data_IF_406541527636
#
_entry.id   IF_406541527636
#
_cell.length_a   1.000
_cell.length_b   1.000
_cell.length_c   1.000
_cell.angle_alpha   90.00
_cell.angle_beta   90.00
_cell.angle_gamma   90.00
#
_symmetry.space_group_name_H-M   'P 1'
#
loop_
_entity.id
_entity.type
_entity.pdbx_description
1 polymer ?
#
# COMPACT_ATOMS: atom_id res chain seq x y z
N UNK A 1 -15.16 -41.31 9.39
CA UNK A 1 -15.78 -40.39 8.38
C UNK A 1 -16.14 -38.90 8.74
N UNK A 2 -14.99 -38.04 8.17
CA UNK A 2 -14.81 -37.46 7.03
C UNK A 2 -15.51 -36.06 7.13
N UNK A 3 -14.95 -34.91 7.37
CA UNK A 3 -14.61 -33.76 6.44
C UNK A 3 -14.33 -32.73 6.83
N UNK A 4 -12.95 -33.01 7.42
CA UNK A 4 -11.82 -31.90 7.40
C UNK A 4 -11.61 -30.88 5.70
N UNK A 5 -12.61 -30.59 5.55
CA UNK A 5 -12.40 -29.52 4.22
C UNK A 5 -11.21 -28.89 4.36
N UNK A 6 -10.02 -29.68 2.91
CA UNK A 6 -8.88 -29.04 3.49
C UNK A 6 -9.16 -27.75 2.17
N UNK A 7 -9.65 -26.43 2.80
CA UNK A 7 -9.93 -25.37 2.13
C UNK A 7 -8.39 -25.07 1.63
N UNK A 8 -7.78 -25.85 0.52
CA UNK A 8 -7.21 -25.02 -0.45
C UNK A 8 -7.53 -23.35 -0.81
N UNK A 9 -6.72 -22.39 -0.45
CA UNK A 9 -6.93 -21.02 -0.82
C UNK A 9 -6.73 -21.40 -2.25
N UNK A 10 -7.46 -21.31 -3.07
CA UNK A 10 -7.45 -20.81 -4.36
C UNK A 10 -6.62 -19.51 -4.55
N UNK A 11 -5.81 -19.49 -5.23
CA UNK A 11 -4.93 -18.32 -5.42
C UNK A 11 -6.22 -17.50 -6.21
N UNK A 12 -6.11 -16.01 -6.22
CA UNK A 12 -7.03 -15.30 -6.70
C UNK A 12 -6.53 -15.26 -8.19
N UNK A 13 -7.40 -15.33 -9.13
CA UNK A 13 -7.21 -15.74 -10.48
C UNK A 13 -6.60 -13.86 -11.32
N UNK A 14 -5.35 -13.47 -11.20
CA UNK A 14 -5.40 -12.54 -11.59
C UNK A 14 -5.29 -12.27 -13.09
N UNK A 15 -5.55 -11.18 -13.99
CA UNK A 15 -6.44 -11.35 -15.09
C UNK A 15 -5.26 -11.29 -16.01
N UNK A 16 -5.54 -12.01 -17.33
CA UNK A 16 -4.23 -12.27 -18.20
C UNK A 16 -4.80 -11.16 -19.95
N UNK A 17 -4.90 -9.90 -19.78
CA UNK A 17 -5.54 -9.23 -20.78
C UNK A 17 -4.28 -9.25 -21.47
N UNK A 18 -4.30 -9.38 -23.05
CA UNK A 18 -2.78 -8.70 -23.97
C UNK A 18 -3.39 -7.20 -24.05
N UNK A 19 -2.30 -6.69 -24.18
CA UNK A 19 -1.96 -5.47 -24.66
C UNK A 19 -3.33 -4.62 -25.83
N UNK A 20 -3.63 -5.60 -26.36
CA UNK A 20 -4.70 -5.61 -27.39
C UNK A 20 -5.92 -5.45 -26.88
N UNK A 21 -5.87 -6.40 -26.18
CA UNK A 21 -7.50 -6.60 -25.29
C UNK A 21 -7.64 -5.48 -24.50
N UNK A 22 -6.75 -4.86 -23.74
CA UNK A 22 -6.33 -3.91 -22.77
C UNK A 22 -6.58 -2.71 -23.52
N UNK A 23 -6.21 -2.35 -24.62
CA UNK A 23 -6.40 -1.53 -25.32
C UNK A 23 -8.17 -1.35 -25.80
N UNK A 24 -8.42 -2.16 -26.08
CA UNK A 24 -10.30 -2.61 -26.52
C UNK A 24 -11.24 -1.83 -25.77
N UNK A 25 -10.71 -2.55 -23.93
CA UNK A 25 -11.60 -2.17 -23.32
C UNK A 25 -11.42 -0.78 -23.08
N UNK A 26 -10.32 -0.06 -22.95
CA UNK A 26 -10.30 1.39 -23.01
C UNK A 26 -11.54 2.06 -23.80
N UNK A 27 -10.82 1.87 -25.11
CA UNK A 27 -11.80 2.36 -26.28
C UNK A 27 -13.10 1.98 -26.34
N UNK A 28 -13.67 0.88 -25.57
CA UNK A 28 -15.10 0.31 -25.73
C UNK A 28 -15.61 1.54 -24.67
N UNK A 29 -15.23 0.95 -23.09
CA UNK A 29 -15.50 1.45 -21.87
C UNK A 29 -15.50 2.62 -21.58
N UNK A 30 -14.21 3.22 -22.13
CA UNK A 30 -13.97 5.32 -21.46
C UNK A 30 -14.55 5.76 -22.97
N UNK A 31 -14.39 5.11 -24.29
CA UNK A 31 -14.50 6.45 -25.10
C UNK A 31 -12.68 7.08 -25.68
N UNK A 32 -11.68 6.93 -25.00
CA UNK A 32 -10.55 7.43 -25.50
C UNK A 32 -9.75 6.53 -26.46
N UNK A 33 -9.44 7.18 -27.55
CA UNK A 33 -8.02 6.17 -28.77
C UNK A 33 -6.91 6.14 -27.75
N UNK A 34 -6.51 4.36 -27.53
CA UNK A 34 -5.22 4.08 -27.40
C UNK A 34 -4.58 4.43 -28.48
N UNK A 35 -3.54 5.25 -28.14
CA UNK A 35 -2.08 5.71 -29.01
C UNK A 35 -0.90 4.27 -28.44
N UNK A 36 -0.94 3.95 -27.42
CA UNK A 36 -0.11 3.42 -26.36
C UNK A 36 -0.06 2.55 -25.16
N UNK A 37 0.11 1.22 -25.29
CA UNK A 37 -0.17 0.89 -23.74
C UNK A 37 0.73 0.09 -23.13
N UNK A 38 1.10 0.13 -22.05
CA UNK A 38 2.21 -0.67 -21.23
C UNK A 38 2.09 -1.32 -20.13
N UNK A 39 2.16 -2.59 -19.86
CA UNK A 39 2.19 -3.02 -18.56
C UNK A 39 2.57 -2.40 -17.95
N UNK A 40 1.87 -2.33 -16.27
CA UNK A 40 3.14 -1.92 -15.01
C UNK A 40 2.69 -3.01 -14.25
N UNK A 41 3.77 -3.32 -12.85
CA UNK A 41 4.16 -4.56 -12.67
C UNK A 41 2.66 -4.40 -11.73
N UNK A 42 2.55 -5.91 -10.91
CA UNK A 42 1.00 -5.62 -10.04
C UNK A 42 1.26 -6.70 -9.10
N UNK A 43 0.39 -6.95 -7.96
CA UNK A 43 0.66 -8.09 -7.14
C UNK A 43 -0.28 -9.22 -7.93
N UNK A 44 -1.77 -9.19 -7.28
CA UNK A 44 -3.35 -9.51 -7.49
C UNK A 44 -3.89 -9.08 -8.77
N UNK A 45 -3.99 -7.86 -9.27
CA UNK A 45 -4.43 -7.26 -9.95
C UNK A 45 -3.73 -7.05 -11.69
N UNK A 46 -4.04 -6.43 -12.74
CA UNK A 46 -3.60 -6.12 -13.92
C UNK A 46 -3.54 -4.75 -14.05
N UNK A 47 -2.42 -4.19 -14.30
CA UNK A 47 -2.30 -2.98 -14.47
C UNK A 47 -1.84 -2.41 -15.66
N UNK A 48 -2.15 -1.66 -16.21
CA UNK A 48 -1.97 -0.77 -17.59
C UNK A 48 -1.16 0.74 -17.71
N UNK A 49 -0.37 1.13 -17.86
CA UNK A 49 -0.02 2.72 -18.40
C UNK A 49 -0.68 2.76 -19.86
N UNK A 50 -1.50 3.53 -20.08
CA UNK A 50 -2.58 4.01 -21.22
C UNK A 50 -2.26 5.75 -21.63
N UNK A 51 -1.36 5.56 -22.84
CA UNK A 51 -1.33 6.77 -23.41
C UNK A 51 -2.78 6.71 -24.57
N UNK A 52 -3.16 7.79 -24.66
CA UNK A 52 -4.40 8.26 -25.76
C UNK A 52 -4.08 9.14 -27.01
N UNK A 53 -4.52 8.87 -27.88
CA UNK A 53 -4.33 10.20 -29.29
C UNK A 53 -4.83 11.20 -28.96
N UNK A 54 -4.27 12.19 -28.94
CA UNK A 54 -5.24 13.84 -29.05
C UNK A 54 -5.30 14.20 -30.49
N UNK A 55 -6.65 14.12 -30.54
CA UNK A 55 -7.69 14.44 -32.06
C UNK A 55 -7.55 16.04 -31.79
N UNK A 56 -8.24 16.58 -33.17
CA UNK A 56 -8.23 18.37 -32.66
C UNK A 56 -9.33 18.36 -31.71
N UNK A 57 -10.53 17.52 -31.68
CA UNK A 57 -11.59 17.96 -30.94
C UNK A 57 -11.27 16.82 -29.16
N UNK A 58 -10.22 16.70 -28.71
CA UNK A 58 -9.53 16.03 -27.63
C UNK A 58 -8.44 16.61 -27.27
N UNK A 59 -8.26 18.11 -27.59
CA UNK A 59 -7.13 18.86 -26.74
C UNK A 59 -7.28 19.11 -25.30
N UNK A 60 -8.59 19.13 -24.45
CA UNK A 60 -8.69 19.22 -23.42
C UNK A 60 -8.86 18.17 -22.37
N UNK A 61 -7.55 17.92 -21.34
CA UNK A 61 -7.60 16.55 -20.67
C UNK A 61 -6.35 15.81 -20.83
N UNK A 62 -6.38 14.85 -19.33
CA UNK A 62 -5.02 14.41 -19.49
C UNK A 62 -4.59 13.29 -20.73
N UNK A 63 -3.28 13.14 -21.24
CA UNK A 63 -2.98 12.18 -22.10
C UNK A 63 -2.59 11.06 -21.60
N UNK A 64 -2.49 10.54 -20.26
CA UNK A 64 -1.65 9.68 -20.08
C UNK A 64 -2.61 9.00 -18.69
N UNK A 65 -3.52 7.83 -18.51
CA UNK A 65 -4.04 7.00 -17.83
C UNK A 65 -3.50 5.34 -17.37
N UNK A 66 -4.14 5.36 -15.96
CA UNK A 66 -3.74 3.88 -15.49
C UNK A 66 -5.18 3.05 -15.26
N UNK A 67 -5.15 2.49 -16.68
CA UNK A 67 -5.99 1.30 -16.41
C UNK A 67 -5.92 -0.09 -15.63
N UNK A 68 -6.74 0.04 -14.45
CA UNK A 68 -6.47 -0.84 -13.35
C UNK A 68 -7.61 -2.15 -13.65
N UNK A 69 -7.64 -3.71 -13.84
CA UNK A 69 -8.65 -4.61 -14.08
C UNK A 69 -7.87 -5.54 -12.60
N UNK A 70 -9.06 -5.67 -12.04
CA UNK A 70 -9.63 -6.11 -10.68
C UNK A 70 -9.00 -7.55 -10.74
N UNK A 71 -8.59 -8.13 -9.61
CA UNK A 71 -8.77 -9.98 -9.89
C UNK A 71 -10.13 -10.35 -10.10
N UNK A 72 -10.63 -11.71 -10.23
CA UNK A 72 -11.26 -12.34 -9.58
C UNK A 72 -12.23 -12.08 -8.22
N UNK A 73 -11.68 -12.47 -7.42
CA UNK A 73 -11.81 -12.38 -5.97
C UNK A 73 -12.41 -10.63 -5.85
N UNK A 74 -11.58 -10.02 -5.56
CA UNK A 74 -11.75 -8.76 -5.37
C UNK A 74 -12.94 -8.16 -6.20
N UNK A 75 -13.29 -8.65 -7.83
CA UNK A 75 -14.36 -8.21 -8.58
C UNK A 75 -15.94 -8.75 -7.96
N UNK A 76 -15.96 -9.67 -6.91
CA UNK A 76 -17.18 -9.79 -6.61
C UNK A 76 -17.54 -8.95 -5.41
N UNK A 77 -16.70 -7.94 -5.26
CA UNK A 77 -16.83 -6.78 -4.27
C UNK A 77 -16.81 -5.59 -5.05
N UNK A 78 -18.00 -5.16 -5.68
CA UNK A 78 -17.91 -3.65 -6.17
C UNK A 78 -18.02 -3.14 -5.69
N UNK A 79 -18.43 -3.09 -4.07
CA UNK A 79 -18.86 -1.90 -3.31
C UNK A 79 -17.29 -1.27 -3.00
N UNK A 80 -16.73 -2.20 -2.57
CA UNK A 80 -15.50 -2.15 -2.39
C UNK A 80 -14.59 -1.13 -3.10
N UNK A 81 -14.49 -1.61 -4.46
CA UNK A 81 -13.42 -0.59 -5.64
C UNK A 81 -14.04 0.55 -5.31
N UNK A 82 -15.69 0.57 -5.06
CA UNK A 82 -16.25 1.83 -5.38
C UNK A 82 -16.01 3.05 -3.83
N UNK A 83 -15.90 2.27 -3.21
CA UNK A 83 -15.14 3.24 -1.67
C UNK A 83 -13.94 3.59 -1.80
N UNK A 84 -13.00 2.48 -2.84
CA UNK A 84 -11.39 3.03 -2.90
C UNK A 84 -12.18 4.37 -4.08
N UNK A 85 -12.36 3.93 -5.22
CA UNK A 85 -12.67 4.90 -6.19
C UNK A 85 -13.44 6.18 -5.07
N UNK A 86 -14.56 6.53 -4.36
CA UNK A 86 -14.73 7.54 -3.82
C UNK A 86 -13.64 8.70 -2.91
N UNK A 87 -12.79 7.41 -2.00
CA UNK A 87 -12.32 8.06 -1.16
C UNK A 87 -10.52 8.86 -1.94
N UNK A 88 -10.44 8.12 -3.30
CA UNK A 88 -9.23 8.77 -4.00
C UNK A 88 -10.23 10.34 -4.89
N UNK A 89 -10.84 10.37 -4.86
CA UNK A 89 -11.73 11.71 -5.27
C UNK A 89 -12.10 12.36 -4.20
N UNK A 90 -12.48 12.00 -3.07
CA UNK A 90 -12.28 13.02 -1.70
C UNK A 90 -11.06 13.72 -1.72
N UNK A 91 -10.22 12.73 -1.30
CA UNK A 91 -8.77 13.54 -1.13
C UNK A 91 -8.73 14.36 -2.13
N UNK A 92 -8.61 13.65 -3.83
CA UNK A 92 -8.14 15.16 -4.82
C UNK A 92 -9.09 16.08 -4.11
N UNK A 93 -9.93 16.23 -3.97
CA UNK A 93 -11.16 17.71 -3.71
C UNK A 93 -10.29 18.14 -2.54
N UNK A 94 -9.81 17.21 -1.13
CA UNK A 94 -9.04 17.93 0.04
C UNK A 94 -7.39 18.16 -0.62
N UNK A 95 -7.01 18.12 -1.78
CA UNK A 95 -5.76 18.99 -2.39
C UNK A 95 -4.96 17.65 -2.31
N UNK A 96 -4.97 16.13 -1.56
CA UNK A 96 -3.93 15.43 -2.21
C UNK A 96 -3.83 15.18 -3.46
N UNK A 97 -2.74 14.47 -3.31
CA UNK A 97 -1.84 14.70 -4.99
C UNK A 97 -2.45 12.96 -5.32
N UNK A 98 -3.90 13.16 -5.16
CA UNK A 98 -4.19 11.25 -6.10
C UNK A 98 -4.59 11.65 -7.49
N UNK A 99 -5.03 10.75 -7.88
CA UNK A 99 -5.28 10.24 -9.32
C UNK A 99 -6.68 10.88 -9.14
N UNK A 100 -7.08 11.39 -10.40
CA UNK A 100 -9.17 11.03 -11.04
C UNK A 100 -9.35 10.29 -11.45
N UNK A 101 -10.67 9.43 -10.61
CA UNK A 101 -11.37 8.55 -11.40
C UNK A 101 -11.96 8.96 -12.83
N UNK A 102 -11.82 8.19 -13.92
CA UNK A 102 -12.64 8.56 -15.01
C UNK A 102 -13.75 7.94 -15.03
N UNK A 103 -14.97 8.25 -15.84
CA UNK A 103 -15.74 7.59 -15.81
C UNK A 103 -15.92 6.87 -17.10
N UNK A 104 -16.75 5.81 -17.49
CA UNK A 104 -17.31 5.07 -18.41
C UNK A 104 -18.12 6.19 -18.88
N UNK A 105 -18.42 5.96 -20.46
CA UNK A 105 -19.46 6.02 -21.21
C UNK A 105 -20.73 6.29 -20.60
N UNK A 106 -21.25 5.11 -20.17
CA UNK A 106 -22.25 5.24 -19.36
C UNK A 106 -22.45 5.42 -17.64
N UNK A 107 -21.34 6.34 -17.54
CA UNK A 107 -21.19 7.49 -16.60
C UNK A 107 -21.08 6.58 -14.80
N UNK A 108 -20.63 5.65 -15.16
CA UNK A 108 -20.19 5.12 -14.24
C UNK A 108 -18.68 4.50 -13.49
N UNK A 109 -18.35 4.50 -12.33
CA UNK A 109 -16.68 5.10 -12.07
C UNK A 109 -16.26 3.20 -12.26
N UNK A 110 -16.60 2.40 -12.94
CA UNK A 110 -16.43 1.20 -13.07
C UNK A 110 -17.24 0.50 -14.09
N UNK A 111 -16.75 -1.04 -14.76
CA UNK A 111 -17.42 -1.56 -15.49
C UNK A 111 -16.50 -3.31 -15.32
N UNK A 112 -17.77 -4.21 -15.30
CA UNK A 112 -17.61 -5.22 -15.17
C UNK A 112 -17.56 -6.40 -16.53
N UNK A 113 -16.69 -6.98 -16.56
CA UNK A 113 -16.06 -7.74 -17.95
C UNK A 113 -16.15 -8.19 -17.64
N UNK A 114 -16.63 -9.68 -18.34
CA UNK A 114 -16.92 -11.17 -18.81
C UNK A 114 -15.85 -11.98 -19.45
N UNK A 115 -14.67 -12.70 -19.25
CA UNK A 115 -14.11 -13.37 -20.35
C UNK A 115 -14.18 -14.71 -20.13
N UNK A 116 -14.68 -15.24 -21.25
CA UNK A 116 -14.59 -16.53 -21.45
C UNK A 116 -13.27 -17.69 -21.67
N UNK A 117 -12.84 -18.11 -20.67
CA UNK A 117 -11.96 -19.00 -20.58
C UNK A 117 -12.29 -20.42 -21.01
N UNK A 118 -12.36 -21.30 -21.71
CA UNK A 118 -12.54 -22.93 -22.09
C UNK A 118 -13.07 -23.45 -20.93
N UNK A 119 -13.17 -23.33 -19.49
CA UNK A 119 -13.72 -23.96 -18.40
C UNK A 119 -14.44 -23.46 -17.43
N UNK A 120 -14.14 -21.77 -17.62
CA UNK A 120 -14.29 -20.75 -16.72
C UNK A 120 -15.10 -19.97 -17.18
N UNK A 121 -16.16 -19.16 -17.25
CA UNK A 121 -16.58 -17.50 -17.17
C UNK A 121 -15.94 -16.91 -16.15
N UNK A 122 -14.90 -15.70 -16.12
CA UNK A 122 -14.17 -14.87 -14.93
C UNK A 122 -14.62 -13.72 -15.80
N UNK A 123 -15.17 -12.91 -14.37
CA UNK A 123 -15.33 -11.38 -14.49
C UNK A 123 -14.13 -10.63 -13.56
N UNK A 124 -14.23 -9.69 -14.42
CA UNK A 124 -13.31 -8.16 -13.70
C UNK A 124 -13.67 -7.39 -13.83
N UNK A 125 -13.73 -6.40 -12.93
CA UNK A 125 -13.91 -4.88 -12.55
C UNK A 125 -13.08 -4.03 -13.15
N UNK A 126 -13.45 -2.95 -14.22
CA UNK A 126 -12.16 -2.50 -14.69
C UNK A 126 -12.42 -0.85 -14.05
N UNK A 127 -11.26 -0.26 -14.05
CA UNK A 127 -11.46 1.10 -14.09
C UNK A 127 -10.10 1.97 -14.39
N UNK A 128 -10.71 3.27 -14.83
CA UNK A 128 -9.46 4.27 -15.35
C UNK A 128 -9.05 5.17 -14.22
N UNK A 129 -7.69 5.40 -13.80
CA UNK A 129 -7.33 6.76 -13.21
C UNK A 129 -6.75 7.53 -14.29
N UNK A 130 -6.34 8.62 -13.86
CA UNK A 130 -5.26 9.86 -14.51
C UNK A 130 -3.89 8.99 -14.08
N UNK A 131 -2.92 9.18 -14.89
CA UNK A 131 -1.41 8.71 -14.32
C UNK A 131 -0.87 9.78 -13.84
N UNK A 132 -0.25 9.97 -12.52
CA UNK A 132 0.46 10.61 -11.74
C UNK A 132 1.86 10.96 -12.36
N UNK A 133 2.57 12.06 -12.26
CA UNK A 133 3.57 12.60 -12.95
C UNK A 133 4.86 12.27 -11.43
N UNK A 134 5.69 11.90 -11.99
CA UNK A 134 7.01 11.46 -10.48
C UNK A 134 7.49 10.47 -10.10
N UNK A 135 8.59 9.82 -9.54
CA UNK A 135 8.86 8.65 -9.61
C UNK A 135 9.07 7.90 -8.26
N UNK A 136 8.84 6.85 -8.07
CA UNK A 136 8.73 6.35 -6.64
C UNK A 136 9.49 6.76 -5.91
N UNK A 137 9.45 7.12 -3.98
CA UNK A 137 10.65 6.72 -3.68
C UNK A 137 11.54 5.81 -3.38
N UNK A 138 11.22 4.62 -3.82
CA UNK A 138 12.16 3.55 -4.19
C UNK A 138 12.90 3.68 -5.16
N UNK A 139 13.33 4.92 -5.99
CA UNK A 139 14.05 4.83 -6.92
C UNK A 139 14.85 6.49 -6.98
N UNK A 140 14.87 7.19 -5.78
CA UNK A 140 15.02 8.16 -5.14
C UNK A 140 15.85 7.96 -4.01
N UNK A 141 17.14 9.17 -3.97
CA UNK A 141 17.40 9.35 -2.37
C UNK A 141 16.61 9.52 -1.18
N UNK A 142 16.31 9.00 -0.40
CA UNK A 142 15.74 9.27 0.89
C UNK A 142 16.80 10.24 1.65
N UNK A 143 16.35 11.60 2.08
CA UNK A 143 16.84 12.18 3.24
C UNK A 143 15.49 12.18 4.40
N UNK A 144 16.71 12.64 5.65
CA UNK A 144 15.19 13.04 6.52
C UNK A 144 14.41 13.40 6.57
N UNK A 145 14.51 14.79 6.00
CA UNK A 145 13.17 15.78 5.55
C UNK A 145 12.06 15.06 4.53
N UNK A 146 12.82 14.46 3.83
CA UNK A 146 11.88 13.48 3.03
C UNK A 146 10.79 12.47 3.86
N UNK A 147 11.81 11.98 4.55
CA UNK A 147 10.64 10.81 5.70
C UNK A 147 10.10 11.84 6.73
N UNK A 148 10.26 12.82 6.88
CA UNK A 148 9.45 13.59 7.89
C UNK A 148 7.97 13.72 7.16
N UNK A 149 8.22 14.55 5.99
CA UNK A 149 7.16 14.70 4.99
C UNK A 149 6.18 13.67 4.74
N UNK A 150 7.06 12.32 4.54
CA UNK A 150 6.15 10.90 4.71
C UNK A 150 5.03 10.82 5.44
N UNK A 151 5.98 10.61 6.69
CA UNK A 151 4.90 10.66 8.13
C UNK A 151 3.55 11.64 8.20
N UNK A 152 4.23 12.62 8.24
CA UNK A 152 3.16 14.03 8.02
C UNK A 152 1.86 13.83 6.91
N UNK A 153 1.96 13.24 6.01
CA UNK A 153 1.36 12.84 4.67
C UNK A 153 0.35 11.84 5.22
N UNK A 154 0.81 10.62 6.09
CA UNK A 154 0.09 9.43 6.35
C UNK A 154 -0.59 10.05 7.23
N UNK A 155 -0.18 11.07 7.78
CA UNK A 155 -1.14 11.01 9.01
C UNK A 155 -2.18 12.15 9.27
N UNK A 156 -2.01 13.11 7.57
CA UNK A 156 -2.92 14.05 7.18
C UNK A 156 -3.98 13.05 6.33
N UNK A 157 -3.46 12.11 5.78
CA UNK A 157 -4.57 10.92 4.97
C UNK A 157 -5.67 10.68 5.94
N UNK A 158 -5.05 9.89 7.16
CA UNK A 158 -6.02 9.08 7.64
C UNK A 158 -6.89 10.60 8.36
N UNK A 159 -6.29 11.65 9.10
CA UNK A 159 -6.94 12.84 9.61
C UNK A 159 -7.71 13.08 8.36
N UNK A 160 -7.76 13.26 7.52
CA UNK A 160 -8.79 14.15 6.57
C UNK A 160 -10.05 12.48 6.14
N UNK A 161 -9.76 11.59 6.32
CA UNK A 161 -10.39 10.24 6.04
C UNK A 161 -11.45 10.10 7.29
N UNK A 162 -11.17 10.83 8.23
CA UNK A 162 -11.98 10.58 9.49
C UNK A 162 -13.39 11.68 9.20
N UNK A 163 -13.01 12.57 8.29
CA UNK A 163 -14.13 13.31 8.23
C UNK A 163 -14.98 12.90 6.79
N UNK A 164 -14.87 11.91 6.09
CA UNK A 164 -15.47 11.48 4.99
C UNK A 164 -16.36 9.77 5.42
N UNK A 165 -17.68 10.48 5.01
CA UNK A 165 -18.46 10.04 5.32
C UNK A 165 -19.62 9.01 4.39
N UNK A 166 -19.98 7.88 4.33
CA UNK A 166 -20.17 7.79 3.13
C UNK A 166 -20.70 6.00 3.24
N UNK A 167 -22.08 5.20 2.79
CA UNK A 167 -22.64 4.65 2.91
C UNK A 167 -21.56 3.00 2.49
N UNK A 168 -20.76 3.14 1.57
CA UNK A 168 -20.46 2.01 1.10
C UNK A 168 -18.65 2.17 1.90
N UNK A 169 -18.45 2.76 2.88
CA UNK A 169 -17.36 2.60 3.18
C UNK A 169 -17.48 1.23 4.67
N UNK A 170 -18.59 0.73 4.48
CA UNK A 170 -18.84 -0.75 4.95
C UNK A 170 -17.92 -1.60 4.77
N UNK A 171 -18.14 -1.53 3.57
CA UNK A 171 -17.01 -2.51 2.73
C UNK A 171 -15.77 -2.41 3.00
N UNK A 172 -14.87 -1.20 4.15
CA UNK A 172 -13.53 -1.32 4.11
C UNK A 172 -13.15 -1.73 5.51
N UNK A 173 -14.32 -2.49 5.83
CA UNK A 173 -14.37 -3.70 7.17
C UNK A 173 -14.26 -5.06 6.26
N UNK A 174 -12.72 -5.34 6.11
CA UNK A 174 -12.24 -6.77 5.64
C UNK A 174 -11.81 -7.42 7.21
N UNK A 175 -12.49 -7.91 7.12
CA UNK A 175 -12.02 -9.64 8.33
C UNK A 175 -11.65 -10.45 7.11
N UNK A 176 -10.07 -10.77 8.09
CA UNK A 176 -9.54 -11.72 7.04
C UNK A 176 -8.25 -11.13 5.97
N UNK A 177 -8.44 -9.70 6.07
CA UNK A 177 -7.94 -9.37 4.74
C UNK A 177 -6.47 -9.34 5.72
N UNK A 178 -5.95 -10.17 4.54
CA UNK A 178 -4.15 -10.51 5.19
C UNK A 178 -3.26 -9.35 5.02
N UNK A 179 -3.56 -8.55 4.94
CA UNK A 179 -2.90 -7.04 4.75
C UNK A 179 -3.04 -5.69 5.19
N UNK A 180 -4.54 -6.13 5.92
CA UNK A 180 -4.55 -5.46 7.18
C UNK A 180 -3.57 -5.85 8.32
N UNK A 181 -3.21 -4.59 9.66
CA UNK A 181 -2.02 -5.36 10.20
C UNK A 181 -2.92 -5.84 11.13
N UNK A 182 -4.23 -5.48 11.77
CA UNK A 182 -4.69 -6.54 12.61
C UNK A 182 -4.80 -8.01 12.67
N UNK A 183 -4.23 -8.76 11.34
CA UNK A 183 -4.62 -9.84 11.18
C UNK A 183 -2.97 -10.56 10.72
N UNK A 184 -2.55 -9.95 11.63
CA UNK A 184 -1.10 -10.80 11.66
C UNK A 184 -1.08 -12.58 12.12
N UNK A 185 -1.57 -13.00 12.54
CA UNK A 185 -1.90 -14.35 13.26
C UNK A 185 -2.09 -14.91 11.86
N UNK A 186 -2.88 -14.54 10.91
CA UNK A 186 -2.93 -15.15 9.86
C UNK A 186 -1.88 -16.06 9.06
N UNK A 187 -0.94 -14.88 9.27
CA UNK A 187 0.53 -15.33 8.78
C UNK A 187 0.89 -16.67 9.01
N UNK A 188 0.19 -17.52 9.79
CA UNK A 188 1.14 -18.67 10.61
C UNK A 188 0.40 -19.94 9.34
N UNK A 189 -0.90 -19.87 8.91
CA UNK A 189 -1.21 -20.40 7.68
C UNK A 189 -0.15 -20.44 6.41
N UNK A 190 0.69 -19.39 6.52
CA UNK A 190 1.89 -19.29 5.21
C UNK A 190 2.83 -19.54 5.43
N UNK A 191 3.45 -19.96 7.05
CA UNK A 191 4.72 -20.17 7.30
C UNK A 191 5.58 -21.55 6.77
N UNK A 192 4.82 -22.21 6.21
CA UNK A 192 5.44 -23.15 5.28
C UNK A 192 6.04 -22.99 3.90
N UNK A 193 5.85 -21.80 3.52
CA UNK A 193 6.40 -20.90 2.07
C UNK A 193 7.81 -20.70 2.66
N UNK A 194 8.23 -20.79 4.02
CA UNK A 194 9.58 -20.48 4.36
C UNK A 194 10.02 -21.73 4.56
N UNK A 195 9.62 -22.68 4.36
CA UNK A 195 10.77 -24.32 5.22
C UNK A 195 11.28 -23.57 6.35
N UNK A 196 11.97 -24.90 6.82
CA UNK A 196 12.35 -25.13 8.13
C UNK A 196 14.02 -24.81 7.90
N UNK A 197 13.66 -22.71 8.77
CA UNK A 197 15.06 -22.30 8.82
C UNK A 197 15.05 -21.01 9.57
N UNK A 198 16.28 -20.29 9.44
CA UNK A 198 15.92 -19.21 11.13
C UNK A 198 14.82 -18.30 10.63
N UNK A 199 14.15 -17.77 9.43
CA UNK A 199 13.47 -17.12 8.95
C UNK A 199 12.50 -17.46 9.58
N UNK A 200 11.80 -18.54 9.04
CA UNK A 200 10.59 -19.33 9.85
C UNK A 200 10.31 -19.11 11.35
N UNK A 201 11.95 -19.16 12.12
CA UNK A 201 11.46 -19.13 13.77
C UNK A 201 11.32 -17.34 14.24
N UNK A 202 12.03 -16.38 13.15
CA UNK A 202 11.78 -15.17 13.23
C UNK A 202 9.95 -14.61 13.03
N UNK A 203 9.48 -15.33 12.15
CA UNK A 203 8.30 -15.16 11.57
C UNK A 203 7.38 -15.76 13.20
N UNK A 204 7.60 -16.35 13.32
CA UNK A 204 6.73 -17.23 14.73
C UNK A 204 7.41 -16.32 15.71
N UNK A 205 8.44 -16.02 16.14
CA UNK A 205 8.44 -15.05 17.00
C UNK A 205 7.92 -13.49 16.88
N UNK A 206 7.65 -12.92 16.24
CA UNK A 206 7.29 -12.05 15.42
C UNK A 206 5.39 -12.12 15.84
N UNK A 207 4.56 -13.47 14.93
CA UNK A 207 3.53 -13.34 14.83
C UNK A 207 3.23 -13.38 16.70
N UNK A 208 3.96 -14.00 17.46
CA UNK A 208 3.73 -14.27 18.99
C UNK A 208 3.92 -12.76 19.77
N UNK A 209 4.69 -12.85 19.41
CA UNK A 209 5.24 -11.23 20.37
C UNK A 209 3.36 -10.13 19.96
N UNK A 210 3.18 -10.13 18.57
CA UNK A 210 1.78 -9.10 18.18
C UNK A 210 0.72 -9.75 18.70
N UNK A 211 0.58 -11.00 19.08
CA UNK A 211 -0.37 -11.52 19.45
C UNK A 211 -0.35 -11.45 21.88
N UNK A 212 0.57 -11.17 21.89
CA UNK A 212 0.97 -10.93 22.99
C UNK A 212 0.83 -9.45 23.83
N UNK A 213 1.03 -8.62 22.72
CA UNK A 213 1.72 -7.35 23.23
C UNK A 213 0.62 -6.50 22.49
N UNK A 214 0.11 -6.94 21.14
CA UNK A 214 -0.69 -5.97 20.41
C UNK A 214 -2.21 -6.13 20.30
N UNK A 215 -2.77 -7.35 20.25
CA UNK A 215 -3.40 -7.71 19.89
C UNK A 215 -4.55 -8.12 21.46
N UNK A 216 -3.92 -7.80 22.48
CA UNK A 216 -4.22 -7.72 23.67
C UNK A 216 -4.82 -6.16 24.40
N UNK A 217 -4.16 -5.46 23.41
CA UNK A 217 -4.35 -3.68 23.18
C UNK A 217 -5.42 -3.09 22.36
N UNK A 218 -5.76 -4.13 21.25
CA UNK A 218 -6.09 -3.26 20.08
C UNK A 218 -7.36 -2.51 20.71
N UNK A 219 -8.31 -2.79 21.36
CA UNK A 219 -9.01 -2.11 21.94
C UNK A 219 -8.87 -0.68 22.20
N UNK A 220 -7.43 -0.57 22.91
CA UNK A 220 -7.14 1.15 23.42
C UNK A 220 -6.45 1.78 21.96
N UNK A 221 -6.38 1.25 20.99
CA UNK A 221 -6.18 2.18 19.70
C UNK A 221 -6.97 2.63 19.44
N UNK A 222 -6.61 3.84 18.69
CA UNK A 222 -8.13 4.46 17.76
C UNK A 222 -8.08 4.08 16.31
N UNK A 223 -9.11 3.65 15.75
CA UNK A 223 -9.20 3.46 15.05
C UNK A 223 -9.31 4.22 13.81
N UNK A 224 -9.20 4.10 12.65
CA UNK A 224 -9.39 5.17 11.43
C UNK A 224 -9.37 4.17 9.90
N UNK A 225 -9.44 5.05 9.09
CA UNK A 225 -9.30 4.34 7.52
C UNK A 225 -7.89 4.28 7.28
N UNK A 226 -7.59 3.32 7.08
CA UNK A 226 -5.84 3.69 6.28
C UNK A 226 -5.83 3.19 4.95
N UNK A 227 -5.06 4.11 4.21
CA UNK A 227 -4.34 3.42 3.50
C UNK A 227 -3.70 2.04 3.19
N UNK A 228 -3.26 2.00 4.44
CA UNK A 228 -2.78 0.52 4.45
C UNK A 228 -1.63 -0.13 3.52
N UNK A 229 -1.11 0.28 2.77
CA UNK A 229 -0.31 -0.04 1.90
C UNK A 229 0.67 1.47 0.98
N UNK A 230 1.13 2.51 2.45
CA UNK A 230 1.93 3.36 2.20
C UNK A 230 3.16 3.12 1.84
N UNK A 231 3.39 2.01 1.09
CA UNK A 231 4.66 1.84 0.26
C UNK A 231 5.61 2.59 -0.02
N UNK A 232 7.11 2.26 -0.57
CA UNK A 232 7.82 2.54 -1.48
C UNK A 232 8.05 3.07 -2.98
N UNK A 233 6.96 2.07 -3.05
CA UNK A 233 6.50 2.29 -4.83
C UNK A 233 5.59 3.09 -4.98
N UNK A 234 4.56 3.02 -4.03
CA UNK A 234 2.86 3.51 -3.87
C UNK A 234 2.77 5.35 -3.86
N UNK A 235 3.98 5.70 -2.93
CA UNK A 235 4.73 7.44 -3.08
C UNK A 235 5.34 7.23 -4.09
N UNK A 236 5.18 8.75 -4.73
CA UNK A 236 5.67 9.38 -5.99
C UNK A 236 6.13 10.68 -5.49
N UNK A 237 7.40 11.10 -5.85
CA UNK A 237 8.12 12.21 -5.78
C UNK A 237 8.57 13.09 -7.05
N UNK A 238 8.77 14.09 -6.78
CA UNK A 238 9.30 14.80 -7.65
C UNK A 238 10.69 16.35 -7.05
N UNK A 239 11.73 16.65 -7.88
CA UNK A 239 12.26 17.82 -7.20
C UNK A 239 11.20 18.48 -7.39
N UNK A 240 11.77 19.28 -6.10
CA UNK A 240 11.32 20.94 -5.70
C UNK A 240 12.76 21.29 -5.50
N UNK A 241 12.77 23.20 -5.85
CA UNK A 241 13.42 23.55 -5.74
C UNK A 241 14.25 24.19 -4.28
N UNK A 242 14.99 23.98 -4.18
CA UNK A 242 15.70 23.93 -2.55
C UNK A 242 16.50 25.64 -2.68
N UNK A 243 16.05 26.51 -1.52
CA UNK A 243 17.06 27.85 -1.40
C UNK A 243 18.65 27.53 -1.07
N UNK A 244 19.09 26.22 -0.96
CA UNK A 244 20.39 25.79 -0.99
C UNK A 244 20.90 24.99 -2.15
N UNK A 245 20.17 25.24 -3.10
CA UNK A 245 21.01 24.45 -4.51
C UNK A 245 20.39 22.64 -4.15
N UNK A 246 20.61 22.53 -3.48
CA UNK A 246 20.48 21.01 -2.88
C UNK A 246 18.94 20.22 -3.94
N UNK A 247 19.14 19.14 -4.31
CA UNK A 247 18.12 18.37 -4.61
C UNK A 247 16.94 17.93 -3.46
N UNK A 248 15.96 18.93 -3.17
CA UNK A 248 15.16 17.89 -2.59
C UNK A 248 13.75 17.79 -3.17
N UNK A 249 13.85 16.40 -2.59
CA UNK A 249 12.01 15.84 -3.29
C UNK A 249 11.11 16.07 -2.58
N UNK A 250 10.01 16.98 -3.15
CA UNK A 250 8.07 16.28 -2.45
C UNK A 250 7.67 15.51 -3.00
N UNK A 251 6.81 15.24 -2.31
CA UNK A 251 5.72 14.38 -2.56
C UNK A 251 4.49 14.99 -3.69
N UNK A 252 4.50 13.78 -4.62
CA UNK A 252 4.12 14.45 -5.85
C UNK A 252 2.57 13.70 -6.50
N UNK A 253 2.59 12.48 -5.69
CA UNK A 253 1.75 11.21 -5.78
C UNK A 253 1.39 10.28 -5.22
N UNK A 254 0.04 9.97 -4.44
CA UNK A 254 0.01 8.82 -3.75
C UNK A 254 -1.15 8.14 -4.52
N UNK A 255 -0.26 6.40 -5.03
CA UNK A 255 -0.82 5.66 -5.60
C UNK A 255 -1.84 4.45 -4.88
N UNK A 256 -2.63 3.18 -5.50
CA UNK A 256 -3.00 2.36 -5.09
C UNK A 256 -3.74 2.19 -3.41
N UNK A 257 -5.22 2.46 -3.60
CA UNK A 257 -5.92 2.72 -2.63
C UNK A 257 -6.41 1.06 -2.72
N UNK A 258 -5.44 0.23 -3.40
CA UNK A 258 -6.57 -1.72 -3.15
C UNK A 258 -6.06 -2.17 -1.53
N UNK A 259 -5.39 -1.57 -0.79
CA UNK A 259 -5.69 -2.35 0.45
C UNK A 259 -5.94 -1.37 1.46
N UNK A 260 -6.35 -0.86 1.50
CA UNK A 260 -7.68 0.34 2.25
C UNK A 260 -8.65 -0.34 3.10
N UNK A 261 -8.63 -0.24 4.18
CA UNK A 261 -9.26 -0.98 5.41
C UNK A 261 -9.56 -0.21 6.66
N UNK A 262 -10.27 -0.25 7.40
CA UNK A 262 -10.52 -0.16 8.92
C UNK A 262 -9.19 -0.83 9.77
N UNK A 263 -8.47 0.21 10.22
CA UNK A 263 -7.23 0.03 11.29
C UNK A 263 -7.32 0.76 12.42
N UNK A 264 -6.32 1.02 12.68
CA UNK A 264 -6.00 2.28 13.83
C UNK A 264 -4.32 3.30 13.30
N UNK A 265 -4.76 4.43 13.64
CA UNK A 265 -3.55 5.23 13.31
C UNK A 265 -2.15 5.10 13.38
N UNK A 266 -1.55 4.08 14.71
CA UNK A 266 -0.27 3.32 14.49
C UNK A 266 -0.25 2.48 13.52
N UNK A 267 -0.90 2.06 12.90
CA UNK A 267 -0.92 0.94 11.76
C UNK A 267 -0.38 1.58 10.60
N UNK A 268 -0.94 2.73 10.08
CA UNK A 268 -0.40 3.18 8.95
C UNK A 268 1.17 3.77 9.19
N UNK A 269 1.00 4.06 10.24
CA UNK A 269 2.65 4.73 10.69
C UNK A 269 3.48 3.71 10.25
N UNK A 270 3.31 2.04 10.95
CA UNK A 270 3.87 1.19 11.21
C UNK A 270 4.21 0.89 10.24
N UNK A 271 3.30 0.79 8.90
CA UNK A 271 3.73 0.38 7.71
C UNK A 271 4.35 1.44 6.88
N UNK A 272 3.98 2.64 7.22
CA UNK A 272 5.28 3.72 6.73
C UNK A 272 6.66 3.70 6.83
N UNK A 273 7.13 3.60 7.90
CA UNK A 273 8.50 3.18 8.86
C UNK A 273 8.88 2.28 7.85
N UNK A 274 8.54 0.68 8.03
CA UNK A 274 8.94 -0.70 7.45
C UNK A 274 9.41 -0.18 5.88
N UNK A 275 8.58 -0.11 5.23
CA UNK A 275 9.11 0.77 3.56
C UNK A 275 10.12 1.23 3.16
N UNK A 276 9.80 2.71 4.80
CA UNK A 276 11.11 3.69 4.37
C UNK A 276 12.49 2.87 4.86
N UNK A 277 12.28 2.17 5.69
CA UNK A 277 13.61 1.83 6.20
C UNK A 277 13.82 0.22 5.29
N UNK A 278 13.48 0.09 4.00
CA UNK A 278 14.17 -0.62 2.91
C UNK A 278 14.98 -0.11 2.43
N UNK A 279 14.22 0.94 1.73
CA UNK A 279 15.18 2.08 1.19
C UNK A 279 16.47 3.21 1.54
N UNK A 280 16.33 3.07 2.96
CA UNK A 280 17.23 3.92 3.53
C UNK A 280 18.59 3.63 4.02
N UNK A 281 19.56 4.04 3.83
CA UNK A 281 20.93 3.71 4.49
C UNK A 281 21.19 3.47 5.38
N UNK A 282 19.92 4.30 6.32
CA UNK A 282 20.07 4.57 7.82
C UNK A 282 19.21 3.85 8.46
N UNK A 283 18.60 2.42 8.34
CA UNK A 283 17.37 2.11 8.00
C UNK A 283 16.66 1.82 9.90
N UNK A 284 17.73 2.31 10.68
CA UNK A 284 17.20 2.27 11.78
C UNK A 284 16.38 3.68 12.56
N UNK A 285 17.31 4.48 11.99
CA UNK A 285 17.09 5.81 12.26
C UNK A 285 15.83 6.43 11.13
N UNK A 286 15.26 5.99 10.51
CA UNK A 286 14.07 6.27 9.71
C UNK A 286 12.52 6.40 10.84
N UNK A 287 12.33 5.39 12.08
CA UNK A 287 11.29 5.33 12.74
C UNK A 287 11.04 6.87 13.23
N UNK A 288 12.17 7.56 13.23
CA UNK A 288 12.59 8.70 13.93
C UNK A 288 11.91 9.81 13.55
N UNK A 289 12.05 9.63 12.12
CA UNK A 289 11.51 10.93 11.28
C UNK A 289 10.47 10.67 10.42
N UNK A 290 10.08 9.56 10.60
CA UNK A 290 8.66 9.42 10.14
C UNK A 290 7.82 9.23 11.58
N UNK A 291 8.37 9.02 12.33
CA UNK A 291 7.41 9.15 13.30
C UNK A 291 7.40 10.83 13.35
N UNK A 292 8.09 11.53 13.90
CA UNK A 292 8.12 13.05 13.78
C UNK A 292 7.14 13.35 13.46
N UNK A 293 7.11 13.13 11.84
CA UNK A 293 6.58 13.92 10.73
C UNK A 293 5.11 13.81 11.11
N UNK A 294 4.38 12.44 11.49
CA UNK A 294 3.36 11.40 11.62
C UNK A 294 2.74 12.27 13.13
N UNK A 295 3.59 12.40 14.28
CA UNK A 295 2.62 12.78 15.31
C UNK A 295 2.97 14.10 15.58
N UNK A 296 3.66 15.42 14.65
CA UNK A 296 3.34 16.84 13.97
C UNK A 296 1.92 16.90 13.81
N UNK A 297 0.96 15.72 13.52
CA UNK A 297 -0.53 15.94 12.67
C UNK A 297 -1.49 15.31 14.16
N UNK A 298 -1.25 13.68 14.31
CA UNK A 298 -1.90 13.03 15.15
C UNK A 298 -0.60 12.53 16.03
N UNK A 299 -0.77 13.08 17.45
CA UNK A 299 0.12 13.11 18.66
C UNK A 299 -0.23 11.24 18.76
N UNK A 300 0.45 10.02 19.09
CA UNK A 300 0.00 8.73 19.17
C UNK A 300 -0.40 8.83 20.84
N UNK A 301 -0.65 8.25 21.23
CA UNK A 301 -1.09 7.82 22.61
C UNK A 301 0.22 7.01 23.19
N UNK A 302 0.45 7.08 24.71
CA UNK A 302 1.44 6.10 24.77
C UNK A 302 0.77 4.42 24.69
N UNK A 303 0.03 3.86 24.75
CA UNK A 303 -0.31 2.74 24.09
C UNK A 303 -0.33 2.15 22.49
N UNK A 304 -0.67 3.28 21.76
CA UNK A 304 0.00 2.98 20.75
C UNK A 304 1.32 3.05 20.08
N UNK A 305 1.64 4.34 20.90
CA UNK A 305 3.50 4.48 20.60
C UNK A 305 4.58 3.41 21.05
N UNK A 306 3.58 3.00 22.44
CA UNK A 306 4.75 1.61 22.72
C UNK A 306 3.98 0.28 22.00
N UNK A 307 3.46 0.47 21.00
CA UNK A 307 3.10 -0.82 19.90
C UNK A 307 3.52 -0.72 18.50
N UNK A 308 4.75 0.20 18.67
CA UNK A 308 5.35 0.73 17.44
C UNK A 308 5.94 -0.30 17.00
N UNK A 309 7.11 -0.47 17.73
CA UNK A 309 8.09 -1.86 17.35
C UNK A 309 7.39 -2.86 16.76
N UNK A 310 6.69 -3.93 17.67
CA UNK A 310 6.17 -5.12 17.45
C UNK A 310 5.66 -4.69 15.94
N UNK A 311 4.21 -3.76 16.01
CA UNK A 311 3.83 -3.39 14.80
C UNK A 311 4.80 -3.11 13.34
N UNK A 312 5.90 -2.83 13.41
CA UNK A 312 6.89 -2.12 12.35
C UNK A 312 7.61 -3.74 11.99
N UNK A 313 8.05 -4.98 13.10
CA UNK A 313 8.46 -5.85 12.96
C UNK A 313 7.15 -6.69 12.13
N UNK A 314 5.93 -6.76 12.97
CA UNK A 314 5.11 -7.54 12.34
C UNK A 314 4.82 -7.07 10.64
N UNK A 315 4.75 -5.96 10.05
CA UNK A 315 4.88 -5.53 8.80
C UNK A 315 5.85 -6.13 7.77
N UNK A 316 6.94 -6.24 8.58
CA UNK A 316 7.91 -6.48 7.85
C UNK A 316 8.00 -8.31 8.04
N UNK A 317 6.98 -9.07 8.87
CA UNK A 317 7.27 -10.38 8.91
C UNK A 317 5.51 -10.61 8.00
N UNK A 318 4.70 -10.18 7.44
CA UNK A 318 3.42 -10.05 6.61
C UNK A 318 4.26 -10.08 5.44
N UNK A 319 4.97 -8.52 5.02
CA UNK A 319 5.35 -8.53 3.33
C UNK A 319 6.28 -9.76 2.98
N UNK A 320 6.90 -10.32 4.15
CA UNK A 320 8.20 -11.52 4.05
C UNK A 320 7.93 -12.46 3.86
N UNK A 321 6.53 -13.11 4.25
CA UNK A 321 5.99 -14.35 4.13
C UNK A 321 5.20 -14.31 2.78
N UNK A 322 4.32 -13.16 2.79
CA UNK A 322 3.67 -13.11 1.53
C UNK A 322 4.07 -13.31 0.75
N UNK A 323 5.46 -12.12 0.60
CA UNK A 323 6.63 -12.50 -0.33
C UNK A 323 6.82 -13.93 -0.82
N UNK A 324 7.21 -14.52 0.10
CA UNK A 324 7.75 -16.27 -0.02
C UNK A 324 6.74 -16.92 -0.57
N UNK A 325 5.53 -16.78 0.27
CA UNK A 325 4.33 -17.72 -0.12
C UNK A 325 4.01 -17.58 -1.74
N UNK A 326 4.14 -16.17 -2.30
CA UNK A 326 3.22 -16.05 -3.65
C UNK A 326 4.02 -16.14 -4.73
N UNK A 327 5.40 -16.06 -4.18
CA UNK A 327 6.31 -16.56 -5.12
C UNK A 327 6.19 -17.96 -4.97
N UNK A 328 5.90 -18.99 -5.07
CA UNK A 328 5.59 -19.73 -4.96
C UNK A 328 4.23 -20.58 -5.70
N UNK A 329 2.87 -19.18 -6.06
CA UNK A 329 2.31 -19.15 -7.07
C UNK A 329 2.50 -18.69 -8.26
N UNK A 330 3.31 -18.13 -8.18
CA UNK A 330 3.68 -16.96 -9.48
C UNK A 330 4.99 -16.87 -9.43
N UNK A 331 5.72 -17.96 -9.88
CA UNK A 331 7.71 -17.73 -10.03
C UNK A 331 7.51 -17.02 -11.33
N UNK A 332 7.03 -16.37 -11.73
CA UNK A 332 7.55 -15.51 -12.92
C UNK A 332 6.95 -14.31 -12.52
N UNK A 333 6.68 -13.82 -11.53
CA UNK A 333 6.38 -12.36 -10.92
C UNK A 333 7.62 -12.52 -10.01
N UNK A 334 8.25 -12.92 -9.68
CA UNK A 334 9.48 -13.36 -8.09
C UNK A 334 10.21 -11.94 -8.41
N UNK A 335 10.62 -11.59 -9.71
CA UNK A 335 11.82 -10.29 -9.27
C UNK A 335 11.04 -9.03 -8.51
N UNK A 336 9.76 -9.25 -9.01
CA UNK A 336 9.30 -8.02 -8.11
C UNK A 336 8.39 -8.04 -6.68
N UNK A 337 7.80 -9.34 -6.41
CA UNK A 337 7.44 -9.96 -5.39
C UNK A 337 8.41 -10.56 -4.17
N UNK A 338 10.30 -10.34 -5.00
CA UNK A 338 10.92 -10.31 -3.51
C UNK A 338 11.48 -9.21 -3.28
N UNK A 339 11.03 -7.74 -3.78
CA UNK A 339 12.04 -6.72 -3.86
C UNK A 339 12.22 -6.50 -2.43
N UNK A 340 11.12 -6.09 -1.51
CA UNK A 340 11.59 -6.43 0.21
C UNK A 340 12.07 -7.42 0.51
N UNK A 341 12.26 -8.46 0.15
CA UNK A 341 13.18 -9.57 0.68
C UNK A 341 14.60 -9.13 0.08
N UNK A 342 15.08 -8.66 -0.20
CA UNK A 342 16.29 -7.85 -0.89
C UNK A 342 17.23 -7.58 0.53
N UNK A 343 16.27 -6.96 1.56
CA UNK A 343 16.66 -6.83 2.72
C UNK A 343 16.08 -6.28 3.82
N UNK A 344 14.65 -7.09 3.59
CA UNK A 344 14.35 -6.47 4.33
C UNK A 344 14.47 -7.50 5.63
N UNK A 345 14.58 -9.07 5.75
CA UNK A 345 14.88 -10.30 6.77
C UNK A 345 16.32 -9.52 7.41
N UNK A 346 17.20 -9.41 6.94
CA UNK A 346 18.61 -8.56 7.71
C UNK A 346 17.70 -7.24 8.16
N UNK A 347 17.05 -6.49 7.89
CA UNK A 347 16.44 -5.75 8.84
C UNK A 347 15.70 -5.80 9.97
N UNK A 348 14.74 -6.80 9.65
CA UNK A 348 14.23 -7.02 10.93
C UNK A 348 14.72 -7.98 12.04
N UNK A 349 15.75 -9.21 11.27
CA UNK A 349 16.42 -9.18 12.48
C UNK A 349 17.25 -8.66 13.39
N UNK A 350 17.95 -7.53 12.36
CA UNK A 350 18.88 -6.23 13.31
C UNK A 350 17.89 -5.73 14.31
N UNK A 351 16.90 -5.49 13.93
CA UNK A 351 15.93 -4.48 15.35
C UNK A 351 15.66 -5.50 16.65
N UNK A 352 15.20 -7.06 16.26
CA UNK A 352 14.96 -7.93 17.02
C UNK A 352 16.60 -8.35 17.76
N UNK A 353 17.93 -7.84 17.08
CA UNK A 353 18.96 -8.68 17.99
C UNK A 353 19.03 -6.87 18.78
N UNK A 354 18.75 -6.36 18.35
CA UNK A 354 18.91 -4.94 19.22
C UNK A 354 18.31 -4.64 20.02
N UNK A 355 17.05 -4.86 19.89
CA UNK A 355 15.84 -5.20 20.77
C UNK A 355 15.27 -3.97 20.91
N UNK A 356 13.50 -3.93 21.41
CA UNK A 356 12.61 -2.76 21.34
C UNK A 356 13.50 -1.72 22.00
N UNK A 357 13.97 -1.68 23.02
CA UNK A 357 14.59 -0.54 24.05
C UNK A 357 15.55 0.54 23.04
N UNK A 358 16.33 -0.07 22.62
CA UNK A 358 17.58 0.31 22.34
C UNK A 358 17.14 1.04 21.01
N UNK A 359 16.08 0.15 20.06
CA UNK A 359 15.22 1.18 18.53
C UNK A 359 14.57 2.19 19.01
N UNK A 360 13.47 1.68 19.99
CA UNK A 360 12.26 3.07 20.24
C UNK A 360 13.17 4.31 20.86
N UNK A 361 14.78 3.92 21.50
CA UNK A 361 15.08 4.95 22.09
C UNK A 361 15.70 5.79 21.29
N UNK A 362 16.31 5.11 20.01
CA UNK A 362 16.72 5.92 18.35
C UNK A 362 15.45 6.73 17.90
N UNK A 363 14.37 6.29 17.70
CA UNK A 363 12.76 6.62 17.15
C UNK A 363 12.91 7.99 17.83
N UNK A 364 12.74 7.51 19.15
CA UNK A 364 12.33 8.53 20.23
C UNK A 364 13.00 9.80 20.55
N UNK A 365 14.29 9.76 20.77
CA UNK A 365 15.25 10.54 20.56
C UNK A 365 15.24 11.72 19.27
N UNK A 366 15.04 10.82 18.03
CA UNK A 366 15.08 11.39 16.80
C UNK A 366 13.75 12.14 17.19
N UNK A 367 12.33 11.96 17.43
CA UNK A 367 11.74 12.53 17.05
C UNK A 367 11.58 13.79 17.80
N UNK A 368 11.79 13.71 19.21
CA UNK A 368 12.07 15.08 20.16
C UNK A 368 13.03 15.75 19.24
N UNK A 369 14.04 15.68 18.66
CA UNK A 369 14.81 16.54 18.21
C UNK A 369 14.67 17.72 17.10
N UNK A 370 12.95 16.83 16.86
CA UNK A 370 12.58 17.61 15.70
C UNK A 370 11.44 18.76 16.44
N UNK A 371 11.03 18.63 17.75
CA UNK A 371 10.42 19.37 18.69
C UNK A 371 11.05 20.41 19.06
N UNK A 372 12.38 20.60 19.60
CA UNK A 372 12.82 21.07 20.10
C UNK A 372 13.77 22.07 19.02
N UNK A 373 14.03 21.92 17.74
CA UNK A 373 14.41 22.38 16.27
C UNK A 373 13.33 23.69 16.11
N UNK A 374 11.94 23.45 16.40
CA UNK A 374 10.60 24.56 16.15
C UNK A 374 11.17 25.40 16.17
N UNK A 375 11.70 25.81 17.07
CA UNK A 375 12.18 27.53 17.66
C UNK A 375 13.15 28.08 16.37
N UNK A 376 13.40 27.92 15.63
CA UNK A 376 14.27 28.90 14.38
C UNK A 376 13.13 29.13 13.31
#
# INVERSE_FOLDING_TARGET
MENGANQQTQAPAKPAFTDAQASALVESIFGLKVSKIQPLPSYDDQNFHVHISRTKDTTDGPAEYVLKISNTETSKNPNLIEAQNLVIMFLKAAGFPTASVCHTKGDNMTSLVSVDNSSKTRSHLVRLLTFLPGRPVAQTPISPQLLYEIGRLAAKLDKTLETFHHPKLGSLRRDNFIWNLKNIPLLEKYLDALGQNRNREIAEQVIQLFKEEVLTKLSQFRECINHGDLNDYNILVQPSESASGDAVYQVSGVLDFGDMSYGCYVFEVAITIMYMMIESKNPLQVGGHVLAGFESVIPLTTVERGALFPLVCSRFCQSLVMAAYSCQLHPDNREYLMITAKTGWKHLQQMLDMGRKEVEGIWFDIARSYEAGGSM
#
